data_IF_970505213774
#
_entry.id   IF_970505213774
#
_cell.length_a   1.000
_cell.length_b   1.000
_cell.length_c   1.000
_cell.angle_alpha   90.00
_cell.angle_beta   90.00
_cell.angle_gamma   90.00
#
_symmetry.space_group_name_H-M   'P 1'
#
loop_
_entity.id
_entity.type
_entity.pdbx_description
1 polymer ?
#
# COMPACT_ATOMS: atom_id res chain seq x y z
N UNK A 1 7.73 -25.06 28.49
CA UNK A 1 6.88 -24.24 29.80
C UNK A 1 6.99 -22.31 29.16
N UNK A 2 5.69 -21.82 29.58
CA UNK A 2 5.19 -20.60 29.27
C UNK A 2 5.98 -19.76 30.01
N UNK A 3 5.95 -18.58 29.91
CA UNK A 3 5.43 -17.50 31.15
C UNK A 3 4.80 -17.94 32.25
N UNK A 4 3.73 -18.64 31.82
CA UNK A 4 2.63 -18.28 32.60
C UNK A 4 2.63 -19.66 33.65
N UNK A 5 3.60 -20.46 33.06
CA UNK A 5 3.64 -22.23 34.27
C UNK A 5 4.64 -22.22 35.09
N UNK A 6 5.82 -20.39 35.29
CA UNK A 6 6.62 -20.90 36.16
C UNK A 6 6.24 -20.39 37.16
N UNK A 7 6.81 -21.08 38.46
CA UNK A 7 7.30 -20.42 39.89
C UNK A 7 7.87 -19.20 40.60
N UNK A 8 7.77 -18.65 41.66
CA UNK A 8 8.45 -17.26 41.55
C UNK A 8 9.87 -16.96 41.58
N UNK A 9 10.30 -18.19 41.72
CA UNK A 9 11.92 -18.32 41.79
C UNK A 9 12.32 -17.86 40.72
N UNK A 10 11.62 -19.24 39.82
CA UNK A 10 11.50 -19.31 38.31
C UNK A 10 11.75 -17.90 37.14
N UNK A 11 10.66 -16.97 37.69
CA UNK A 11 10.53 -15.86 37.18
C UNK A 11 11.71 -14.81 38.01
N UNK A 12 11.66 -15.10 39.00
CA UNK A 12 12.92 -13.78 39.75
C UNK A 12 14.28 -13.91 39.03
N UNK A 13 14.89 -15.66 38.88
CA UNK A 13 15.86 -15.74 37.78
C UNK A 13 15.99 -15.37 36.74
N UNK A 14 14.87 -15.70 36.01
CA UNK A 14 14.20 -15.13 34.82
C UNK A 14 14.61 -13.47 34.43
N UNK A 15 13.88 -12.64 35.62
CA UNK A 15 13.75 -11.12 35.42
C UNK A 15 15.58 -11.12 35.69
N UNK A 16 16.30 -11.35 36.51
CA UNK A 16 17.98 -10.88 36.80
C UNK A 16 18.25 -11.11 35.13
N UNK A 17 17.98 -12.29 34.49
CA UNK A 17 18.70 -12.71 33.18
C UNK A 17 18.58 -11.59 32.03
N UNK A 18 17.30 -11.27 31.94
CA UNK A 18 16.31 -10.37 30.71
C UNK A 18 16.72 -9.23 31.30
N UNK A 19 16.91 -8.99 32.42
CA UNK A 19 17.79 -7.53 33.33
C UNK A 19 19.02 -7.27 32.76
N UNK A 20 19.96 -8.45 32.71
CA UNK A 20 21.06 -8.06 32.32
C UNK A 20 21.67 -7.78 30.47
N UNK A 21 20.33 -9.31 29.74
CA UNK A 21 20.52 -8.98 28.53
C UNK A 21 19.80 -7.72 27.96
N UNK A 22 19.58 -6.77 28.69
CA UNK A 22 18.76 -5.96 28.16
C UNK A 22 19.99 -4.83 28.51
N UNK A 23 20.39 -4.57 29.76
CA UNK A 23 21.99 -3.90 29.77
C UNK A 23 22.73 -4.08 28.75
N UNK A 24 22.92 -5.47 28.39
CA UNK A 24 23.99 -5.68 27.44
C UNK A 24 23.73 -4.99 25.77
N UNK A 25 21.65 -5.04 25.53
CA UNK A 25 21.43 -4.40 24.67
C UNK A 25 21.85 -2.79 24.61
N UNK A 26 21.15 -2.36 25.66
CA UNK A 26 21.51 -0.89 25.54
C UNK A 26 22.88 -0.39 25.49
N UNK A 27 23.98 -1.07 25.94
CA UNK A 27 25.26 -0.81 25.73
C UNK A 27 25.82 -1.30 24.48
N UNK A 28 24.73 -1.80 23.58
CA UNK A 28 25.55 -1.16 22.17
C UNK A 28 25.48 -0.02 21.51
N UNK A 29 24.58 0.81 21.57
CA UNK A 29 24.35 2.19 21.67
C UNK A 29 23.80 2.22 20.04
N UNK A 30 22.08 1.29 19.72
CA UNK A 30 22.06 0.91 18.62
C UNK A 30 21.10 1.89 18.08
N UNK A 31 21.27 2.31 16.96
CA UNK A 31 19.94 3.22 16.14
C UNK A 31 19.51 2.62 14.97
N UNK A 32 18.66 2.01 15.49
CA UNK A 32 17.03 1.10 14.58
C UNK A 32 16.09 1.95 14.61
N UNK A 33 15.35 1.42 13.49
CA UNK A 33 14.13 2.02 13.06
C UNK A 33 12.82 0.77 12.80
N UNK A 34 12.27 0.57 13.65
CA UNK A 34 11.15 -0.59 13.30
C UNK A 34 9.49 0.06 12.46
N UNK A 35 9.84 1.28 12.14
CA UNK A 35 8.44 1.84 11.98
C UNK A 35 8.12 2.07 10.60
N UNK A 36 8.84 1.73 10.08
CA UNK A 36 8.68 2.09 8.66
C UNK A 36 7.86 1.28 7.77
N UNK A 37 6.78 1.11 7.36
CA UNK A 37 5.80 0.68 6.89
C UNK A 37 5.70 1.13 5.26
N UNK A 38 6.67 0.93 4.67
CA UNK A 38 7.14 1.27 3.35
C UNK A 38 8.48 0.08 2.99
N UNK A 39 8.40 0.45 1.45
CA UNK A 39 9.64 -0.70 0.92
C UNK A 39 10.85 -0.54 1.04
N UNK A 40 11.56 -1.52 1.20
CA UNK A 40 13.01 -1.12 1.26
C UNK A 40 13.82 -1.03 -0.60
N UNK A 41 14.71 -0.10 -0.15
CA UNK A 41 15.88 0.17 -1.39
C UNK A 41 15.58 -1.29 -2.55
N UNK A 42 16.01 -2.18 -2.18
CA UNK A 42 16.25 -3.67 -2.58
C UNK A 42 14.71 -3.72 -3.39
N UNK A 43 13.53 -3.35 -2.72
CA UNK A 43 12.27 -3.70 -3.36
C UNK A 43 11.74 -2.75 -4.23
N UNK A 44 12.49 -1.39 -4.15
CA UNK A 44 12.00 -0.58 -5.25
C UNK A 44 12.98 -1.29 -6.49
N UNK A 45 14.23 -1.43 -6.22
CA UNK A 45 14.76 -1.81 -7.45
C UNK A 45 14.32 -3.27 -8.44
N UNK A 46 13.47 -3.38 -7.97
CA UNK A 46 12.50 -4.34 -8.89
C UNK A 46 11.71 -3.78 -9.92
N UNK A 47 11.63 -2.39 -10.01
CA UNK A 47 10.52 -1.35 -10.58
C UNK A 47 11.83 -0.47 -11.39
N UNK A 48 13.20 -0.39 -11.35
CA UNK A 48 13.39 0.59 -11.95
C UNK A 48 13.38 0.09 -13.80
N UNK A 49 13.24 -0.88 -14.26
CA UNK A 49 12.71 -0.90 -15.70
C UNK A 49 11.39 0.48 -15.73
N UNK A 50 10.51 0.59 -15.24
CA UNK A 50 9.36 1.42 -15.30
C UNK A 50 10.12 2.47 -15.22
N UNK A 51 10.97 2.95 -14.89
CA UNK A 51 11.31 4.42 -14.81
C UNK A 51 11.73 5.14 -16.67
N UNK A 52 12.09 3.65 -17.29
CA UNK A 52 12.18 4.18 -18.42
C UNK A 52 10.91 4.22 -19.52
N UNK A 53 9.78 3.40 -18.93
CA UNK A 53 8.76 3.32 -19.58
C UNK A 53 7.71 4.74 -19.84
N UNK A 54 6.75 4.73 -20.72
CA UNK A 54 6.66 3.79 -21.86
C UNK A 54 7.75 3.90 -23.07
N UNK A 55 8.63 4.62 -23.04
CA UNK A 55 9.69 5.04 -24.03
C UNK A 55 9.60 5.69 -25.42
N UNK A 56 10.56 6.13 -26.03
CA UNK A 56 10.15 6.94 -27.31
C UNK A 56 9.68 5.85 -28.12
N UNK A 57 8.32 6.79 -28.61
CA UNK A 57 7.62 6.24 -29.95
C UNK A 57 6.60 5.31 -29.10
N UNK A 58 6.31 4.62 -28.00
CA UNK A 58 5.28 3.81 -27.43
C UNK A 58 4.05 4.80 -26.59
N UNK A 59 3.36 5.46 -27.10
CA UNK A 59 2.22 5.81 -26.67
C UNK A 59 1.14 5.88 -27.09
N UNK A 60 0.78 4.89 -27.35
CA UNK A 60 -0.85 4.19 -28.08
C UNK A 60 -1.23 3.18 -27.40
N UNK A 61 -2.21 3.02 -27.21
CA UNK A 61 -2.87 1.55 -25.78
C UNK A 61 -3.33 0.72 -26.99
N UNK A 62 -3.82 -0.47 -26.44
CA UNK A 62 -4.22 -1.39 -26.85
C UNK A 62 -5.80 -1.37 -27.75
N UNK A 63 -6.08 0.23 -27.71
CA UNK A 63 -7.21 0.33 -28.54
C UNK A 63 -6.85 1.26 -29.33
N UNK A 64 -5.66 1.68 -29.82
CA UNK A 64 -5.34 2.32 -31.01
C UNK A 64 -5.30 4.33 -30.51
N UNK A 65 -5.27 4.49 -28.46
CA UNK A 65 -5.64 5.67 -28.42
C UNK A 65 -4.24 6.63 -28.30
N UNK A 66 -3.98 7.47 -28.52
CA UNK A 66 -2.61 8.31 -28.11
C UNK A 66 -3.11 8.71 -26.63
N UNK A 67 -2.60 8.15 -25.27
CA UNK A 67 -2.33 8.43 -24.18
C UNK A 67 -1.76 9.47 -23.86
N UNK A 68 -0.89 10.45 -24.40
CA UNK A 68 -0.57 12.08 -24.56
C UNK A 68 -1.74 13.10 -24.44
N UNK A 69 -2.65 12.56 -24.83
CA UNK A 69 -4.09 13.79 -25.19
C UNK A 69 -5.00 13.45 -23.74
N UNK A 70 -5.56 14.43 -24.18
CA UNK A 70 -6.68 14.32 -22.94
C UNK A 70 -7.66 13.92 -23.45
N UNK A 71 -8.55 12.29 -21.97
CA UNK A 71 -9.08 11.79 -22.77
C UNK A 71 -9.44 10.70 -21.70
N UNK A 72 -10.74 9.88 -21.46
CA UNK A 72 -10.88 8.37 -21.11
C UNK A 72 -10.78 8.74 -19.53
N UNK A 73 -11.99 8.73 -18.50
CA UNK A 73 -12.03 9.13 -17.32
C UNK A 73 -11.89 7.59 -16.34
N UNK A 74 -12.05 6.79 -16.98
CA UNK A 74 -11.96 5.23 -16.59
C UNK A 74 -10.20 4.65 -15.96
N UNK A 75 -9.65 5.12 -17.40
CA UNK A 75 -8.11 4.79 -17.30
C UNK A 75 -8.08 3.23 -18.22
N UNK A 76 -7.08 3.59 -18.80
CA UNK A 76 -6.54 2.89 -20.27
C UNK A 76 -6.58 1.15 -19.58
N UNK A 77 -7.36 0.71 -21.15
CA UNK A 77 -7.49 -1.01 -20.71
C UNK A 77 -6.81 -1.44 -20.65
N UNK A 78 -6.18 -1.24 -21.06
CA UNK A 78 -4.42 -2.36 -20.58
C UNK A 78 -4.20 -2.41 -19.24
N UNK A 79 -4.42 -1.74 -18.26
CA UNK A 79 -3.95 -1.89 -16.80
C UNK A 79 -5.04 -1.96 -15.99
N UNK A 80 -6.40 -1.96 -16.78
CA UNK A 80 -7.86 -2.30 -16.00
C UNK A 80 -7.93 -3.61 -16.13
N UNK A 81 -7.39 -4.33 -17.26
CA UNK A 81 -7.73 -5.71 -17.66
C UNK A 81 -6.43 -6.28 -16.99
N UNK A 82 -5.17 -5.97 -16.57
CA UNK A 82 -4.03 -6.71 -16.11
C UNK A 82 -4.76 -7.01 -14.85
N UNK A 83 -5.31 -5.75 -13.78
CA UNK A 83 -5.72 -5.69 -12.50
C UNK A 83 -7.36 -6.66 -12.24
N UNK A 84 -8.00 -6.62 -13.13
CA UNK A 84 -9.28 -7.21 -13.21
C UNK A 84 -9.24 -8.68 -13.06
N UNK A 85 -8.04 -9.29 -13.97
CA UNK A 85 -7.48 -10.69 -14.24
C UNK A 85 -6.63 -11.28 -12.53
N UNK A 86 -5.88 -10.04 -11.61
CA UNK A 86 -5.75 -10.61 -10.55
C UNK A 86 -6.61 -10.44 -9.64
N UNK A 87 -7.53 -9.85 -9.50
CA UNK A 87 -8.56 -9.86 -8.88
C UNK A 87 -9.86 -10.55 -9.06
N UNK A 88 -9.75 -11.23 -10.05
CA UNK A 88 -10.96 -12.44 -10.49
C UNK A 88 -12.36 -11.27 -10.88
N UNK A 89 -12.17 -10.11 -11.60
CA UNK A 89 -13.55 -9.88 -11.78
C UNK A 89 -13.77 -9.01 -13.01
N UNK A 90 -14.86 -8.58 -13.52
CA UNK A 90 -14.94 -7.70 -14.69
C UNK A 90 -14.27 -6.69 -15.01
N UNK A 91 -13.26 -6.52 -15.56
CA UNK A 91 -12.79 -5.29 -15.88
C UNK A 91 -13.35 -3.97 -16.37
N UNK A 92 -14.56 -4.10 -16.71
CA UNK A 92 -15.73 -3.02 -16.55
C UNK A 92 -16.34 -2.41 -14.95
N UNK A 93 -15.59 -3.38 -14.37
CA UNK A 93 -15.72 -2.39 -12.84
C UNK A 93 -14.60 -2.12 -12.19
N UNK A 94 -13.51 -1.86 -12.73
CA UNK A 94 -12.34 -1.89 -12.24
C UNK A 94 -11.90 -0.40 -13.05
N UNK A 95 -11.81 0.69 -12.38
CA UNK A 95 -11.43 2.55 -12.87
C UNK A 95 -9.61 2.28 -12.43
N UNK A 96 -9.20 2.97 -12.85
CA UNK A 96 -7.75 3.37 -12.86
C UNK A 96 -7.49 4.48 -12.62
N UNK A 97 -7.40 5.16 -11.38
CA UNK A 97 -6.87 6.78 -11.51
C UNK A 97 -5.28 6.91 -11.14
N UNK A 98 -4.85 8.20 -10.41
CA UNK A 98 -3.81 8.80 -10.15
C UNK A 98 -2.80 7.70 -9.21
N UNK A 99 -1.80 7.92 -8.48
CA UNK A 99 -1.16 7.06 -7.68
C UNK A 99 -1.11 6.82 -6.32
N UNK A 100 -2.37 7.20 -5.74
CA UNK A 100 -3.12 6.93 -4.65
C UNK A 100 -4.78 6.44 -4.12
N UNK A 101 -4.81 5.82 -3.91
CA UNK A 101 -6.24 5.38 -3.54
C UNK A 101 -7.12 6.07 -2.63
N UNK A 102 -5.99 6.30 -1.76
CA UNK A 102 -6.82 7.65 -0.64
C UNK A 102 -6.94 8.67 -1.24
N UNK A 103 -6.83 9.26 -2.11
CA UNK A 103 -7.37 10.44 -2.62
C UNK A 103 -8.59 9.84 -3.31
N UNK A 104 -9.12 8.40 -3.50
CA UNK A 104 -10.31 7.97 -4.37
C UNK A 104 -10.99 7.79 -3.13
N UNK A 105 -10.61 7.20 -2.25
CA UNK A 105 -11.55 7.21 -0.92
C UNK A 105 -11.77 8.27 -0.33
N UNK A 106 -11.37 9.57 -0.17
CA UNK A 106 -11.27 10.74 0.18
C UNK A 106 -12.55 11.70 -0.71
N UNK A 107 -12.49 11.94 -1.82
CA UNK A 107 -13.24 12.28 -3.02
C UNK A 107 -14.69 11.50 -2.94
N UNK A 108 -14.51 10.33 -2.66
CA UNK A 108 -16.18 9.09 -2.33
C UNK A 108 -16.62 9.80 -1.32
N UNK A 109 -16.14 10.32 -0.06
CA UNK A 109 -16.71 10.49 1.18
C UNK A 109 -16.81 11.86 0.94
N UNK A 110 -16.54 12.54 0.43
CA UNK A 110 -16.34 13.84 0.39
C UNK A 110 -17.52 14.16 -0.70
N UNK A 111 -17.34 13.69 -1.78
CA UNK A 111 -18.68 13.77 -2.52
C UNK A 111 -20.17 13.32 -2.09
N UNK A 112 -20.09 12.05 -1.64
CA UNK A 112 -21.31 12.06 -0.48
C UNK A 112 -21.78 12.73 0.57
N UNK A 113 -20.84 13.39 1.19
CA UNK A 113 -21.33 14.28 2.46
C UNK A 113 -21.32 15.85 1.66
N UNK A 114 -20.70 16.09 0.62
CA UNK A 114 -21.23 17.20 -0.40
C UNK A 114 -22.49 17.47 -0.95
N UNK A 115 -22.97 16.09 -1.90
CA UNK A 115 -23.64 15.91 -2.81
C UNK A 115 -24.72 14.93 -1.86
N UNK A 116 -24.36 13.67 -1.31
CA UNK A 116 -25.46 12.58 -1.47
C UNK A 116 -24.74 11.49 -2.29
N UNK A 117 -25.06 10.17 -2.35
CA UNK A 117 -24.74 9.17 -3.35
C UNK A 117 -26.15 8.96 -4.02
N UNK A 118 -26.24 8.14 -4.87
CA UNK A 118 -27.62 7.26 -5.77
C UNK A 118 -28.87 7.22 -5.50
N UNK A 119 -28.75 7.01 -4.01
CA UNK A 119 -29.93 6.51 -2.98
C UNK A 119 -29.91 7.98 -2.07
N UNK A 120 -29.31 8.95 -1.84
CA UNK A 120 -29.40 9.52 -0.83
C UNK A 120 -30.63 11.10 -0.88
N UNK A 121 -31.45 10.63 0.14
CA UNK A 121 -32.50 11.51 0.03
C UNK A 121 -32.17 13.61 -0.03
N UNK A 122 -30.82 13.53 0.56
CA UNK A 122 -30.34 14.57 0.79
C UNK A 122 -28.58 14.23 0.76
N UNK A 123 -27.85 15.01 1.02
CA UNK A 123 -26.45 15.16 1.32
C UNK A 123 -26.07 14.87 2.65
N UNK A 124 -24.92 14.08 3.16
CA UNK A 124 -24.98 13.01 4.36
C UNK A 124 -25.02 14.18 4.95
#
# INVERSE_FOLDING_TARGET
MSLLDLDNSELEQLAANVRARYEELKAKDLTLDLTRGKPSAEQLDFSNDLLALPGEGDYTDSTGADVRNYGNLAGIADIREIWAEVLGIDHANVLAGDASSLNIMFDLISFSYAFGNNDSQRPW
#
